data_IF_995561842703
#
_entry.id   IF_995561842703
#
_cell.length_a   1.000
_cell.length_b   1.000
_cell.length_c   1.000
_cell.angle_alpha   90.00
_cell.angle_beta   90.00
_cell.angle_gamma   90.00
#
_symmetry.space_group_name_H-M   'P 1'
#
loop_
_entity.id
_entity.type
_entity.pdbx_description
1 polymer ?
#
# COMPACT_ATOMS: atom_id res chain seq x y z
N UNK A 1 29.53 -5.74 -0.64
CA UNK A 1 28.87 -6.92 -0.59
C UNK A 1 28.90 -7.22 0.91
N UNK A 2 29.88 -6.69 1.93
CA UNK A 2 29.42 -7.06 3.68
C UNK A 2 27.93 -6.29 3.90
N UNK A 3 27.98 -5.06 3.46
CA UNK A 3 27.19 -4.03 3.82
C UNK A 3 25.76 -4.54 3.32
N UNK A 4 25.13 -5.18 2.20
CA UNK A 4 24.01 -5.86 1.75
C UNK A 4 24.09 -7.07 2.61
N UNK A 5 24.85 -7.99 3.06
CA UNK A 5 24.36 -8.74 4.21
C UNK A 5 24.53 -8.24 5.82
N UNK A 6 25.17 -7.72 5.77
CA UNK A 6 24.68 -6.73 7.10
C UNK A 6 22.91 -6.34 7.06
N UNK A 7 22.83 -5.81 5.65
CA UNK A 7 21.34 -5.04 5.85
C UNK A 7 20.35 -6.28 6.14
N UNK A 8 20.78 -7.52 5.12
CA UNK A 8 20.04 -8.47 5.39
C UNK A 8 19.75 -9.57 6.74
N UNK A 9 20.89 -9.14 7.35
CA UNK A 9 20.78 -10.19 8.99
C UNK A 9 19.75 -9.06 9.79
N UNK A 10 20.22 -7.95 9.74
CA UNK A 10 19.80 -6.85 10.36
C UNK A 10 17.79 -6.38 10.56
N UNK A 11 17.82 -6.64 8.99
CA UNK A 11 16.25 -6.39 8.23
C UNK A 11 15.56 -8.08 9.15
N UNK A 12 16.27 -8.68 8.94
CA UNK A 12 15.71 -10.02 8.91
C UNK A 12 15.19 -10.55 10.66
N UNK A 13 16.46 -10.08 11.52
CA UNK A 13 16.56 -9.89 13.07
C UNK A 13 15.39 -9.17 13.75
N UNK A 14 14.86 -7.79 12.94
CA UNK A 14 13.75 -7.31 13.23
C UNK A 14 12.53 -7.66 13.23
N UNK A 15 12.38 -8.24 11.19
CA UNK A 15 10.96 -8.69 11.24
C UNK A 15 11.08 -10.01 12.17
N UNK A 16 12.03 -10.83 12.72
CA UNK A 16 11.13 -11.86 13.81
C UNK A 16 10.66 -11.07 14.84
N UNK A 17 10.65 -9.77 15.21
CA UNK A 17 10.42 -9.03 16.49
C UNK A 17 9.15 -8.57 16.00
N UNK A 18 8.95 -8.54 14.91
CA UNK A 18 7.93 -7.82 14.31
C UNK A 18 6.54 -8.73 13.97
N UNK A 19 7.07 -9.97 13.83
CA UNK A 19 6.18 -11.24 13.46
C UNK A 19 5.67 -11.61 14.86
N UNK A 20 6.63 -11.97 16.09
CA UNK A 20 6.40 -12.55 17.40
C UNK A 20 5.52 -12.64 18.03
N UNK A 21 4.29 -11.04 17.96
CA UNK A 21 3.48 -10.47 18.74
C UNK A 21 2.53 -11.54 18.26
N UNK A 22 2.24 -12.27 16.49
CA UNK A 22 1.04 -12.85 16.24
C UNK A 22 1.72 -14.26 16.22
N UNK A 23 2.61 -15.07 16.47
CA UNK A 23 2.93 -16.33 16.64
C UNK A 23 2.64 -16.41 18.29
N UNK A 24 2.80 -15.58 19.42
CA UNK A 24 2.83 -15.59 20.90
C UNK A 24 1.18 -16.08 20.91
N UNK A 25 0.26 -15.08 20.35
CA UNK A 25 -0.99 -15.36 20.67
C UNK A 25 -1.55 -16.26 19.91
N UNK A 26 -1.13 -16.56 18.82
CA UNK A 26 -1.49 -18.10 18.40
C UNK A 26 -1.11 -19.07 19.06
N UNK A 27 -0.15 -19.27 19.41
CA UNK A 27 0.70 -19.66 20.53
C UNK A 27 -0.52 -20.25 21.73
N UNK A 28 -0.31 -18.71 22.44
CA UNK A 28 -1.15 -18.70 23.63
C UNK A 28 -2.81 -19.35 23.52
N UNK A 29 -3.59 -19.07 22.04
CA UNK A 29 -4.87 -19.35 21.96
C UNK A 29 -4.63 -20.78 21.86
N UNK A 30 -3.71 -21.59 20.68
CA UNK A 30 -3.74 -22.79 20.63
C UNK A 30 -3.71 -23.92 22.30
N UNK A 31 -2.75 -23.39 22.91
CA UNK A 31 -2.56 -24.29 24.57
C UNK A 31 -3.33 -23.64 24.87
N UNK A 32 -3.94 -22.31 25.47
CA UNK A 32 -5.11 -22.21 26.44
C UNK A 32 -6.12 -21.91 26.63
N UNK A 33 -6.56 -21.62 25.35
CA UNK A 33 -8.33 -21.50 24.84
C UNK A 33 -8.75 -22.82 24.12
N UNK A 34 -7.84 -23.53 23.29
CA UNK A 34 -8.38 -24.72 22.60
C UNK A 34 -7.47 -25.64 22.93
N UNK A 35 -6.50 -25.80 23.37
CA UNK A 35 -5.89 -26.81 24.47
C UNK A 35 -5.76 -28.23 23.72
N UNK A 36 -5.54 -27.93 22.22
CA UNK A 36 -5.39 -28.96 21.02
C UNK A 36 -3.39 -28.67 20.50
N UNK A 37 -2.80 -29.54 20.24
CA UNK A 37 -1.85 -29.68 19.35
C UNK A 37 -2.24 -29.53 18.13
N UNK A 38 -1.72 -28.53 17.04
CA UNK A 38 -1.96 -28.05 15.68
C UNK A 38 -1.62 -29.00 14.82
N UNK A 39 -2.47 -29.38 13.92
CA UNK A 39 -2.22 -30.92 13.07
C UNK A 39 -0.78 -30.03 12.06
N UNK A 40 0.24 -31.08 12.12
CA UNK A 40 1.42 -30.77 11.41
C UNK A 40 2.44 -29.52 11.66
N UNK A 41 2.84 -29.86 13.40
CA UNK A 41 3.83 -28.84 13.68
C UNK A 41 5.19 -28.21 12.92
N UNK A 42 5.50 -29.40 12.54
CA UNK A 42 6.78 -29.40 11.59
C UNK A 42 6.41 -28.58 10.33
N UNK A 43 5.47 -28.49 9.81
CA UNK A 43 4.96 -27.46 8.75
C UNK A 43 4.54 -26.34 8.68
N UNK A 44 4.13 -26.34 9.83
CA UNK A 44 3.98 -25.08 10.16
C UNK A 44 5.46 -23.90 11.06
N UNK A 45 5.71 -24.59 11.55
CA UNK A 45 7.29 -24.01 11.95
C UNK A 45 7.93 -24.03 10.67
N UNK A 46 8.28 -24.97 9.62
CA UNK A 46 8.37 -24.64 8.41
C UNK A 46 8.09 -23.32 7.31
N UNK A 47 7.05 -23.53 7.22
CA UNK A 47 6.38 -22.16 7.16
C UNK A 47 6.31 -20.76 7.37
N UNK A 48 6.29 -20.92 8.68
CA UNK A 48 6.89 -19.76 9.72
C UNK A 48 8.48 -19.12 9.21
N UNK A 49 9.29 -20.35 8.89
CA UNK A 49 10.87 -20.08 8.52
C UNK A 49 10.59 -19.17 6.87
N UNK A 50 9.88 -19.81 6.15
CA UNK A 50 9.68 -19.50 4.89
C UNK A 50 9.24 -17.92 4.95
N UNK A 51 8.23 -17.28 5.79
CA UNK A 51 7.81 -16.18 5.92
C UNK A 51 8.36 -15.33 6.49
N UNK A 52 9.56 -15.92 7.18
CA UNK A 52 10.55 -14.76 7.61
C UNK A 52 11.29 -14.79 6.51
N UNK A 53 11.82 -15.35 6.06
CA UNK A 53 12.62 -15.35 4.76
C UNK A 53 11.98 -14.33 4.17
N UNK A 54 10.93 -14.62 3.08
CA UNK A 54 10.32 -13.88 2.24
C UNK A 54 9.91 -12.37 2.81
N UNK A 55 9.54 -11.96 3.73
CA UNK A 55 9.24 -10.59 4.29
C UNK A 55 10.65 -10.31 4.52
N UNK A 56 11.98 -10.71 4.95
CA UNK A 56 12.90 -10.15 4.99
C UNK A 56 13.35 -9.61 3.40
N UNK A 57 13.50 -10.62 2.53
CA UNK A 57 14.05 -10.16 1.31
C UNK A 57 13.10 -9.16 0.78
N UNK A 58 12.14 -9.42 0.69
CA UNK A 58 11.25 -8.55 0.67
C UNK A 58 11.53 -6.59 0.78
N UNK A 59 11.64 -6.54 2.12
CA UNK A 59 12.00 -5.62 2.83
C UNK A 59 12.89 -5.05 2.36
N UNK A 60 13.97 -6.11 2.59
CA UNK A 60 15.46 -5.31 1.76
C UNK A 60 15.16 -4.65 -0.02
N UNK A 61 14.95 -5.76 -0.80
CA UNK A 61 14.13 -5.48 -1.91
C UNK A 61 13.45 -4.23 -2.55
N UNK A 62 12.30 -3.75 -1.28
CA UNK A 62 12.01 -2.67 -0.97
C UNK A 62 12.49 -1.15 -1.20
N UNK A 63 13.07 -1.24 0.23
CA UNK A 63 14.05 -0.57 0.54
C UNK A 63 14.99 0.35 -0.57
N UNK A 64 15.97 -1.00 -1.51
CA UNK A 64 17.01 -0.62 -1.79
C UNK A 64 16.37 -0.37 -3.02
N UNK A 65 15.61 -0.94 -4.05
CA UNK A 65 15.32 -0.36 -5.51
C UNK A 65 13.86 0.80 -5.11
N UNK A 66 12.85 -0.16 -5.11
CA UNK A 66 11.48 0.69 -5.38
C UNK A 66 11.38 1.95 -4.80
N UNK A 67 11.62 2.05 -3.08
CA UNK A 67 11.62 3.44 -2.60
C UNK A 67 12.84 4.58 -3.26
N UNK A 68 14.14 4.03 -3.87
CA UNK A 68 14.80 5.30 -4.66
C UNK A 68 14.37 5.80 -5.65
N UNK A 69 14.19 4.06 -6.27
CA UNK A 69 13.51 4.69 -8.05
C UNK A 69 12.07 5.30 -7.80
N UNK A 70 11.02 5.68 -7.03
CA UNK A 70 9.87 5.99 -6.68
C UNK A 70 10.09 7.66 -6.05
N UNK A 71 11.19 8.35 -5.28
CA UNK A 71 11.61 8.98 -4.70
C UNK A 71 12.65 9.97 -6.20
N UNK A 72 13.48 9.46 -6.73
CA UNK A 72 14.19 9.70 -8.19
C UNK A 72 12.68 9.91 -9.51
N UNK A 73 12.23 9.42 -9.62
CA UNK A 73 10.81 9.83 -10.29
C UNK A 73 9.80 10.70 -10.09
N UNK A 74 9.90 11.13 -8.94
CA UNK A 74 8.98 12.24 -8.22
C UNK A 74 9.88 13.43 -8.69
N UNK A 75 11.09 13.26 -7.99
CA UNK A 75 12.03 14.70 -8.26
C UNK A 75 12.21 15.29 -9.72
N UNK A 76 12.37 13.94 -10.51
CA UNK A 76 12.22 14.20 -11.82
C UNK A 76 10.76 14.89 -12.66
N UNK A 77 9.92 14.17 -12.63
CA UNK A 77 8.45 14.71 -12.57
C UNK A 77 7.91 15.82 -12.22
N UNK A 78 8.54 16.42 -11.32
CA UNK A 78 8.30 17.92 -10.48
C UNK A 78 9.56 18.36 -10.88
N UNK A 79 10.28 18.46 -11.73
CA UNK A 79 11.39 19.17 -11.81
C UNK A 79 10.61 20.21 -12.99
N UNK A 80 11.32 21.57 -12.50
CA UNK A 80 10.78 23.04 -13.63
C UNK A 80 11.22 22.56 -15.03
N UNK A 81 12.03 22.28 -15.07
CA UNK A 81 12.77 22.33 -16.73
C UNK A 81 11.16 20.63 -17.82
N UNK A 82 11.03 20.16 -16.60
CA UNK A 82 10.39 18.84 -17.27
C UNK A 82 9.07 19.68 -17.55
N UNK A 83 8.65 20.24 -16.09
CA UNK A 83 7.38 20.59 -16.41
C UNK A 83 6.79 22.05 -17.58
N UNK A 84 7.92 22.40 -18.18
CA UNK A 84 8.31 23.61 -19.09
C UNK A 84 7.98 25.18 -18.54
N UNK A 85 8.37 25.29 -16.90
CA UNK A 85 8.35 26.27 -16.25
C UNK A 85 9.56 26.99 -16.15
N UNK A 86 9.88 27.67 -17.46
CA UNK A 86 11.16 27.97 -17.61
C UNK A 86 11.50 29.16 -17.08
N UNK A 87 10.41 29.85 -15.93
CA UNK A 87 11.38 30.90 -14.66
C UNK A 87 10.41 30.65 -13.70
N UNK A 88 11.28 31.45 -12.50
CA UNK A 88 11.05 31.42 -11.27
C UNK A 88 9.97 32.66 -10.90
N UNK A 89 9.30 32.46 -11.90
CA UNK A 89 8.10 33.66 -11.67
C UNK A 89 6.56 33.07 -12.17
N UNK A 90 6.55 32.24 -12.98
CA UNK A 90 5.24 31.80 -13.12
C UNK A 90 4.79 30.90 -11.87
N UNK A 91 3.63 31.20 -11.07
CA UNK A 91 3.27 30.21 -10.44
C UNK A 91 2.55 28.86 -10.81
N UNK A 92 3.91 27.68 -10.68
CA UNK A 92 3.41 26.58 -10.79
C UNK A 92 1.40 26.39 -10.68
N UNK A 93 0.80 26.10 -11.51
CA UNK A 93 -0.27 25.48 -11.73
C UNK A 93 -0.92 24.17 -11.18
N UNK A 94 -1.52 23.51 -10.49
CA UNK A 94 -1.96 22.44 -10.56
C UNK A 94 -1.75 21.29 -11.86
N UNK A 95 -2.73 22.08 -12.68
CA UNK A 95 -2.36 21.40 -14.45
C UNK A 95 -1.12 20.85 -14.82
N UNK A 96 -0.06 21.49 -14.22
CA UNK A 96 1.04 21.32 -14.96
C UNK A 96 1.78 20.06 -14.46
N UNK A 97 1.72 19.87 -13.34
CA UNK A 97 1.67 18.32 -12.81
C UNK A 97 0.71 17.00 -13.20
N UNK A 98 0.34 17.06 -14.29
CA UNK A 98 -0.69 15.92 -14.92
C UNK A 98 -0.06 14.56 -14.55
N UNK A 99 1.29 14.92 -15.12
CA UNK A 99 2.39 13.44 -14.99
C UNK A 99 2.18 13.03 -13.86
N UNK A 100 2.54 13.87 -12.47
CA UNK A 100 2.74 13.32 -11.00
C UNK A 100 1.23 12.34 -10.92
N UNK A 101 0.23 13.18 -11.34
CA UNK A 101 -0.89 12.26 -10.95
C UNK A 101 -1.32 10.97 -11.91
N UNK A 102 -0.79 10.99 -12.83
CA UNK A 102 -0.72 9.77 -13.71
C UNK A 102 0.08 8.86 -13.27
N UNK A 103 1.13 9.22 -13.09
CA UNK A 103 2.48 7.98 -12.09
C UNK A 103 1.68 7.60 -10.74
N UNK A 104 1.17 8.92 -10.19
CA UNK A 104 0.81 8.34 -8.92
C UNK A 104 -1.04 7.65 -8.94
N UNK A 105 -1.59 7.45 -9.83
CA UNK A 105 -2.30 6.54 -9.99
C UNK A 105 -1.96 5.40 -10.81
N UNK A 106 -0.89 5.26 -11.63
CA UNK A 106 -0.54 3.85 -12.17
C UNK A 106 0.65 3.19 -11.29
N UNK A 107 0.89 3.77 -10.21
CA UNK A 107 1.60 3.17 -8.87
C UNK A 107 0.85 2.63 -8.00
N UNK A 108 -0.07 3.51 -7.89
CA UNK A 108 -1.17 3.09 -6.75
C UNK A 108 -1.93 1.52 -7.65
N UNK A 109 -2.51 1.74 -8.41
CA UNK A 109 -2.86 0.93 -9.79
C UNK A 109 -1.81 -0.50 -9.36
N UNK A 110 -0.62 -0.62 -9.91
CA UNK A 110 0.38 -1.43 -10.21
C UNK A 110 0.16 -2.17 -8.70
N UNK A 111 0.65 -1.49 -7.39
CA UNK A 111 1.15 -2.35 -6.42
C UNK A 111 -0.33 -2.65 -5.69
N UNK A 112 -1.11 -2.14 -5.86
CA UNK A 112 -2.50 -2.60 -5.36
C UNK A 112 -2.66 -3.90 -5.83
N UNK A 113 -2.74 -4.46 -7.58
CA UNK A 113 -2.87 -5.34 -8.10
C UNK A 113 -2.00 -6.28 -7.88
N UNK A 114 -0.61 -6.25 -7.63
CA UNK A 114 0.85 -7.03 -7.06
C UNK A 114 0.50 -7.26 -5.60
N UNK A 115 -0.18 -6.64 -4.62
CA UNK A 115 -0.58 -6.94 -2.85
C UNK A 115 -1.13 -8.43 -3.20
N UNK A 116 0.17 -9.60 -1.98
CA UNK A 116 -0.55 -10.46 -2.02
C UNK A 116 -1.41 -10.89 -0.69
N UNK A 117 -1.86 -9.69 -0.31
CA UNK A 117 -2.97 -9.86 0.99
C UNK A 117 -4.33 -9.64 0.35
N UNK A 118 -4.23 -8.46 -1.04
CA UNK A 118 -5.48 -8.41 -1.49
C UNK A 118 -5.92 -9.96 -2.91
N UNK A 119 -4.63 -10.71 -3.43
CA UNK A 119 -4.90 -11.83 -4.09
C UNK A 119 -5.33 -12.92 -2.98
N UNK A 120 -4.72 -13.07 -2.01
CA UNK A 120 -5.55 -13.45 -0.99
C UNK A 120 -6.73 -13.54 -0.88
N UNK A 121 -7.47 -12.38 -0.34
CA UNK A 121 -8.93 -12.00 0.12
C UNK A 121 -9.44 -12.32 -1.32
N UNK A 122 -9.03 -11.84 -2.87
CA UNK A 122 -10.37 -12.31 -3.84
C UNK A 122 -10.06 -13.53 -3.90
N UNK A 123 -9.24 -14.57 -3.59
CA UNK A 123 -9.60 -15.85 -3.99
C UNK A 123 -10.48 -16.65 -2.63
N UNK A 124 -10.46 -15.91 -1.58
CA UNK A 124 -11.11 -16.39 -0.54
C UNK A 124 -12.93 -15.87 -0.94
N UNK A 125 -12.62 -14.96 -0.97
CA UNK A 125 -14.09 -14.12 -1.41
C UNK A 125 -14.66 -14.83 -2.68
N UNK A 126 -13.79 -15.13 -3.74
CA UNK A 126 -14.55 -16.08 -4.97
C UNK A 126 -15.34 -17.04 -4.27
N UNK A 127 -14.21 -18.12 -3.79
CA UNK A 127 -14.88 -19.09 -3.61
C UNK A 127 -15.65 -19.44 -2.05
N UNK A 128 -15.94 -18.56 -1.82
CA UNK A 128 -16.85 -18.32 -0.28
C UNK A 128 -18.22 -17.90 -1.03
N UNK A 129 -18.31 -17.17 -1.88
CA UNK A 129 -18.86 -16.38 -3.01
C UNK A 129 -20.16 -17.84 -4.15
N UNK A 130 -19.28 -18.47 -3.74
CA UNK A 130 -19.96 -19.58 -5.17
C UNK A 130 -19.05 -19.03 -6.76
N UNK A 131 -18.07 -17.98 -6.69
CA UNK A 131 -17.99 -17.76 -8.21
C UNK A 131 -18.70 -16.53 -8.06
N UNK A 132 -19.62 -16.09 -7.39
CA UNK A 132 -20.37 -14.64 -7.75
C UNK A 132 -19.77 -13.58 -7.81
N UNK A 133 -18.59 -13.46 -6.71
CA UNK A 133 -17.54 -12.51 -7.11
C UNK A 133 -16.45 -12.96 -7.68
N UNK A 134 -16.39 -12.35 -8.82
CA UNK A 134 -14.86 -12.70 -9.46
C UNK A 134 -13.13 -12.06 -9.09
N UNK A 135 -12.65 -13.32 -8.59
CA UNK A 135 -11.23 -12.21 -7.77
C UNK A 135 -10.44 -11.51 -8.63
N UNK A 136 -10.13 -11.75 -9.83
CA UNK A 136 -9.91 -10.80 -10.58
C UNK A 136 -10.42 -9.56 -10.52
N UNK A 137 -11.74 -9.31 -11.21
CA UNK A 137 -12.73 -8.09 -11.20
C UNK A 137 -12.68 -7.66 -9.74
N UNK A 138 -12.93 -8.19 -8.88
CA UNK A 138 -12.71 -7.58 -7.24
C UNK A 138 -11.22 -6.75 -7.41
N UNK A 139 -10.20 -7.35 -7.67
CA UNK A 139 -8.65 -6.94 -7.83
C UNK A 139 -8.77 -5.47 -8.18
N UNK A 140 -9.23 -5.61 -9.14
CA UNK A 140 -8.98 -4.30 -11.04
C UNK A 140 -9.97 -3.44 -10.00
N UNK A 141 -11.33 -3.79 -9.19
CA UNK A 141 -12.14 -2.67 -8.68
C UNK A 141 -11.11 -1.78 -7.47
N UNK A 142 -10.61 -2.33 -6.88
CA UNK A 142 -9.93 -2.27 -5.29
C UNK A 142 -8.76 -1.34 -6.35
N UNK A 143 -7.81 -1.63 -7.21
CA UNK A 143 -6.79 -0.94 -7.76
C UNK A 143 -7.11 0.29 -8.49
N UNK A 144 -8.20 0.53 -8.82
CA UNK A 144 -8.66 1.49 -9.67
C UNK A 144 -9.06 2.45 -8.28
N UNK A 145 -9.70 2.11 -7.17
CA UNK A 145 -9.74 2.94 -6.26
C UNK A 145 -8.74 3.37 -5.57
N UNK A 146 -7.78 2.40 -5.43
CA UNK A 146 -6.61 3.00 -4.73
C UNK A 146 -6.04 3.88 -5.69
N UNK A 147 -5.54 4.00 -7.11
CA UNK A 147 -5.20 4.22 -8.14
C UNK A 147 -5.30 6.26 -8.21
N UNK A 148 -7.00 6.03 -8.10
CA UNK A 148 -7.74 7.12 -7.46
C UNK A 148 -7.69 8.24 -6.58
N UNK A 149 -7.45 7.40 -5.38
CA UNK A 149 -7.10 7.72 -4.30
C UNK A 149 -5.67 8.13 -3.76
N UNK A 150 -4.58 7.71 -4.12
CA UNK A 150 -3.43 8.14 -4.78
C UNK A 150 -2.45 9.21 -5.63
N UNK A 151 -3.79 9.33 -6.44
CA UNK A 151 -3.53 10.35 -7.28
C UNK A 151 -4.22 11.71 -6.74
N UNK A 152 -5.33 11.56 -6.05
CA UNK A 152 -6.14 12.44 -5.02
C UNK A 152 -5.31 13.42 -4.16
N UNK A 153 -4.22 12.25 -3.40
CA UNK A 153 -3.70 12.48 -2.53
C UNK A 153 -2.25 13.35 -3.06
N UNK A 154 -1.61 12.92 -4.34
CA UNK A 154 -0.92 13.84 -5.05
C UNK A 154 -1.36 14.85 -5.17
N UNK A 155 -3.10 15.49 -5.95
CA UNK A 155 -2.93 16.68 -6.06
C UNK A 155 -3.44 17.50 -4.86
N UNK A 156 -3.70 16.97 -3.45
CA UNK A 156 -3.85 17.91 -2.66
C UNK A 156 -2.34 18.51 -1.86
N UNK A 157 -1.22 17.18 -1.98
CA UNK A 157 0.18 17.23 -2.05
C UNK A 157 0.48 18.57 -2.40
N UNK A 158 -0.10 18.51 -3.87
CA UNK A 158 0.76 19.70 -5.22
C UNK A 158 0.03 21.24 -4.74
N UNK A 159 -1.45 21.32 -4.18
CA UNK A 159 -2.55 22.05 -4.17
C UNK A 159 -2.24 22.95 -2.75
N UNK A 160 -1.97 21.93 -1.93
CA UNK A 160 -1.56 22.12 0.10
C UNK A 160 -2.85 22.14 0.50
N UNK A 161 -3.66 21.95 0.01
CA UNK A 161 -5.00 22.36 0.24
C UNK A 161 -5.76 21.24 1.76
N UNK A 162 -6.28 21.55 2.49
CA UNK A 162 -6.57 21.20 3.48
C UNK A 162 -7.11 19.16 3.71
N UNK A 163 -6.03 18.29 4.06
CA UNK A 163 -6.72 16.75 4.43
C UNK A 163 -8.57 16.51 4.66
N UNK A 164 -8.98 17.45 5.78
CA UNK A 164 -9.97 16.72 6.44
C UNK A 164 -10.80 17.11 5.07
N UNK A 165 -11.36 18.21 4.10
CA UNK A 165 -12.16 18.25 2.94
C UNK A 165 -12.16 16.94 2.37
N UNK A 166 -10.96 16.39 1.95
CA UNK A 166 -10.50 14.88 0.96
C UNK A 166 -11.25 14.02 2.04
N UNK A 167 -11.43 13.82 3.34
CA UNK A 167 -11.32 12.86 4.17
C UNK A 167 -12.74 13.20 4.14
N UNK A 168 -13.80 14.51 4.45
CA UNK A 168 -14.78 14.62 4.76
C UNK A 168 -15.87 13.87 3.49
N UNK A 169 -15.33 14.33 2.33
CA UNK A 169 -16.34 14.25 1.24
C UNK A 169 -16.23 12.45 0.52
N UNK A 170 -14.91 11.97 1.01
CA UNK A 170 -14.88 10.50 0.75
C UNK A 170 -15.99 9.42 1.84
N UNK A 171 -15.13 9.93 2.85
CA UNK A 171 -16.74 9.49 4.06
C UNK A 171 -18.15 9.59 3.42
N UNK A 172 -18.74 10.70 3.25
CA UNK A 172 -20.09 11.24 2.34
C UNK A 172 -20.46 10.34 1.24
N UNK A 173 -19.22 10.00 0.24
CA UNK A 173 -19.90 9.52 -0.57
C UNK A 173 -19.51 7.82 -0.26
N UNK A 174 -18.53 7.24 0.70
CA UNK A 174 -18.97 5.87 1.02
C UNK A 174 -19.92 5.51 1.83
N UNK A 175 -20.38 6.16 2.60
CA UNK A 175 -21.97 6.26 3.15
C UNK A 175 -22.84 6.40 2.65
N UNK A 176 -22.76 6.93 0.96
CA UNK A 176 -24.44 7.22 0.87
C UNK A 176 -23.96 5.85 -0.25
N UNK A 177 -23.14 5.33 -0.85
CA UNK A 177 -22.94 4.20 -1.55
C UNK A 177 -23.52 2.85 -0.54
N UNK A 178 -22.99 2.66 0.60
CA UNK A 178 -23.04 2.07 1.55
C UNK A 178 -24.77 1.78 1.87
N UNK A 179 -25.52 2.92 1.68
CA UNK A 179 -27.20 2.94 2.15
C UNK A 179 -27.58 2.14 0.23
N UNK A 180 -27.10 1.92 -0.28
CA UNK A 180 -27.51 1.12 -1.35
C UNK A 180 -27.25 0.35 -1.93
N UNK A 181 -25.81 -0.29 -1.26
CA UNK A 181 -25.00 -1.92 -1.17
C UNK A 181 -25.43 -2.68 -0.99
N UNK A 182 -25.37 -4.23 -1.43
CA UNK A 182 -25.47 -4.91 -1.29
C UNK A 182 -25.09 -5.61 0.06
N UNK A 183 -25.52 -6.37 1.21
CA UNK A 183 -24.75 -6.60 2.38
C UNK A 183 -24.16 -7.40 2.28
N UNK A 184 -23.68 -8.21 1.22
CA UNK A 184 -22.86 -9.36 0.64
C UNK A 184 -21.40 -8.73 0.31
N UNK A 185 -21.69 -7.43 -0.61
CA UNK A 185 -20.52 -6.69 -0.31
C UNK A 185 -19.56 -5.51 0.27
N UNK A 186 -20.46 -5.03 1.21
CA UNK A 186 -20.47 -3.91 1.87
C UNK A 186 -18.85 -4.67 2.87
N UNK A 187 -19.16 -5.74 3.84
CA UNK A 187 -18.22 -6.45 4.50
C UNK A 187 -16.93 -6.39 3.93
N UNK A 188 -16.71 -7.00 2.58
CA UNK A 188 -15.44 -7.04 1.61
C UNK A 188 -14.72 -5.58 0.76
N UNK A 189 -15.89 -4.88 0.88
CA UNK A 189 -15.82 -3.86 0.42
C UNK A 189 -15.08 -3.04 1.73
N UNK A 190 -15.02 -2.96 2.75
CA UNK A 190 -14.38 -2.14 3.56
C UNK A 190 -13.49 -2.73 4.34
N UNK A 191 -13.00 -4.18 4.27
CA UNK A 191 -12.34 -4.74 4.30
C UNK A 191 -11.40 -4.94 3.81
N UNK A 192 -11.26 -4.84 2.21
CA UNK A 192 -10.67 -4.68 0.88
C UNK A 192 -9.74 -3.27 1.22
N UNK A 193 -10.30 -2.13 2.05
CA UNK A 193 -9.57 -0.95 2.04
C UNK A 193 -8.46 -1.33 2.99
N UNK A 194 -8.50 -1.64 3.76
CA UNK A 194 -7.55 -2.54 5.00
C UNK A 194 -6.61 -3.46 4.39
N UNK A 195 -6.84 -4.01 3.81
CA UNK A 195 -6.00 -4.63 2.70
C UNK A 195 -4.97 -4.05 2.00
N UNK A 196 -5.72 -3.06 0.91
CA UNK A 196 -4.73 -2.37 0.52
C UNK A 196 -3.74 -1.52 1.25
N UNK A 197 -3.72 -1.61 2.24
CA UNK A 197 -2.62 -0.58 3.19
C UNK A 197 -1.39 -1.44 3.73
N UNK A 198 -1.11 -2.70 3.07
CA UNK A 198 -0.58 -4.21 2.85
C UNK A 198 0.77 -3.32 3.19
N UNK A 199 1.67 -4.84 2.75
CA UNK A 199 3.42 -4.67 2.80
C UNK A 199 3.95 -4.16 1.35
N UNK A 200 3.43 -3.88 0.59
CA UNK A 200 3.31 -3.49 -1.09
C UNK A 200 3.30 -2.36 -1.00
N UNK A 201 1.61 -1.36 -0.56
CA UNK A 201 1.31 -0.68 -1.08
C UNK A 201 1.67 0.37 -0.23
N UNK A 202 1.54 0.50 1.03
CA UNK A 202 1.79 1.76 1.63
C UNK A 202 3.60 2.17 1.77
N UNK A 203 4.37 1.45 1.91
CA UNK A 203 5.93 2.17 1.70
C UNK A 203 6.28 2.69 0.29
N UNK A 204 5.29 2.36 -0.84
CA UNK A 204 5.97 2.53 -2.32
C UNK A 204 5.00 3.95 -2.42
N UNK A 205 4.00 3.95 -1.63
CA UNK A 205 3.00 5.68 -1.70
C UNK A 205 3.84 6.51 -0.80
N UNK A 206 3.96 6.28 0.43
CA UNK A 206 4.62 6.66 1.31
C UNK A 206 5.93 7.64 1.03
N UNK A 207 6.79 7.07 0.05
CA UNK A 207 7.83 6.84 -0.45
C UNK A 207 7.47 8.20 -1.31
N UNK A 208 6.78 7.64 -2.05
CA UNK A 208 6.26 8.80 -3.78
C UNK A 208 5.25 10.42 -2.58
N UNK A 209 4.67 10.14 -1.76
CA UNK A 209 4.23 11.44 -1.18
C UNK A 209 5.37 11.75 -0.38
N UNK A 210 6.18 11.76 0.43
CA UNK A 210 7.33 12.03 0.54
C UNK A 210 8.31 12.85 -0.04
N UNK A 211 8.16 12.18 -1.70
CA UNK A 211 9.14 12.46 -2.65
C UNK A 211 8.40 14.18 -3.68
N UNK A 212 7.36 13.56 -3.93
CA UNK A 212 6.76 15.18 -4.00
C UNK A 212 6.58 16.07 -3.00
N UNK A 213 6.37 15.85 -1.37
CA UNK A 213 6.25 17.05 -0.70
C UNK A 213 7.62 17.59 -0.34
N UNK A 214 9.04 16.54 -0.71
CA UNK A 214 10.00 17.53 -0.30
C UNK A 214 10.52 18.15 -1.92
N UNK A 215 10.23 17.88 -3.22
CA UNK A 215 10.38 18.74 -3.99
C UNK A 215 10.09 19.71 -4.87
N UNK A 216 8.42 19.59 -4.50
CA UNK A 216 7.59 21.11 -4.64
C UNK A 216 7.77 21.59 -3.86
N UNK A 217 7.94 23.40 -4.28
CA UNK A 217 8.43 24.22 -2.95
C UNK A 217 6.80 24.52 -2.84
N UNK A 218 7.55 25.00 -1.37
CA UNK A 218 6.30 25.28 0.15
C UNK A 218 5.38 24.34 0.23
N UNK A 219 6.08 22.97 0.39
CA UNK A 219 5.61 21.62 0.65
C UNK A 219 5.89 21.70 1.79
N UNK A 220 5.94 20.48 2.54
CA UNK A 220 6.07 19.74 3.94
C UNK A 220 5.61 18.62 4.39
N UNK A 221 6.86 17.55 4.15
CA UNK A 221 6.59 16.17 4.17
C UNK A 221 6.12 15.44 5.91
N UNK A 222 6.37 16.92 6.56
CA UNK A 222 6.06 17.06 8.09
C UNK A 222 5.39 17.97 8.21
#
# INVERSE_FOLDING_TARGET
>A
MNDLFHHILLTGWATVFDVLPIAVILVFFQAVAIRAIPPNPKRILGGFAYVLVGLTLFLVGLETALFPLGETMAKQLTDPAFLGIAKALEEAVWSDYLWVYVFAAAIGFATTIAEPSLIAVAFKAEQISGGAINAWGLRIAVAIGVAVGVSLGAYRIVTGTPLHWYIIVGYVVVIIQTIWASKFIIALAYDSGGVTTSTVTVPVVTALGLGLASTIPGRSPL
#
